data_IF_828366421136
#
_entry.id   IF_828366421136
#
_cell.length_a   1.000
_cell.length_b   1.000
_cell.length_c   1.000
_cell.angle_alpha   90.00
_cell.angle_beta   90.00
_cell.angle_gamma   90.00
#
_symmetry.space_group_name_H-M   'P 1'
#
loop_
_entity.id
_entity.type
_entity.pdbx_description
1 polymer ?
#
# COMPACT_ATOMS: atom_id res chain seq x y z
N UNK A 1 -16.95 20.77 -28.27
CA UNK A 1 -16.71 21.48 -27.65
C UNK A 1 -15.87 20.58 -26.60
N UNK A 2 -14.47 22.00 -26.64
CA UNK A 2 -13.47 21.16 -25.30
C UNK A 2 -13.91 21.87 -24.14
N UNK A 3 -13.51 20.80 -23.41
CA UNK A 3 -13.82 20.91 -21.77
C UNK A 3 -12.78 22.02 -21.56
N UNK A 4 -11.65 22.64 -22.00
CA UNK A 4 -10.70 23.50 -21.82
C UNK A 4 -9.93 23.02 -20.55
N UNK A 5 -9.55 22.26 -20.12
CA UNK A 5 -9.02 21.08 -19.20
C UNK A 5 -7.41 20.83 -19.89
N UNK A 6 -6.34 21.51 -19.93
CA UNK A 6 -5.13 21.32 -19.38
C UNK A 6 -4.64 19.88 -19.60
N UNK A 7 -4.85 19.05 -18.71
CA UNK A 7 -4.72 17.80 -18.33
C UNK A 7 -5.22 17.00 -19.04
N UNK A 8 -6.23 17.03 -19.57
CA UNK A 8 -6.88 16.32 -20.53
C UNK A 8 -7.34 16.09 -22.36
N UNK A 9 -5.95 16.37 -23.00
CA UNK A 9 -5.75 16.62 -24.11
C UNK A 9 -6.25 15.55 -24.98
N UNK A 10 -6.89 15.58 -26.04
CA UNK A 10 -7.41 14.71 -26.98
C UNK A 10 -6.39 13.64 -27.47
N UNK A 11 -5.25 13.33 -26.37
CA UNK A 11 -4.47 12.09 -26.84
C UNK A 11 -3.31 12.38 -25.64
N UNK A 12 -2.92 10.95 -25.81
CA UNK A 12 -1.82 10.65 -25.18
C UNK A 12 -0.80 11.15 -25.02
N UNK A 13 0.12 12.35 -23.60
CA UNK A 13 1.34 13.08 -23.39
C UNK A 13 1.61 12.57 -22.32
N UNK A 14 3.00 13.27 -22.68
CA UNK A 14 3.58 13.47 -20.82
C UNK A 14 3.87 14.74 -20.39
N UNK A 15 3.06 14.37 -18.81
CA UNK A 15 3.14 15.55 -18.37
C UNK A 15 4.59 15.72 -17.55
N UNK A 16 5.20 16.72 -17.27
CA UNK A 16 6.78 17.00 -17.10
C UNK A 16 6.12 17.50 -16.03
N UNK A 17 5.54 18.20 -15.59
CA UNK A 17 5.20 18.75 -14.04
C UNK A 17 4.57 17.26 -12.93
N UNK A 18 4.09 16.45 -13.56
CA UNK A 18 3.50 15.66 -12.49
C UNK A 18 5.33 14.49 -12.54
N UNK A 19 5.92 14.68 -13.75
CA UNK A 19 6.77 13.80 -13.48
C UNK A 19 8.23 14.51 -12.83
N UNK A 20 8.08 15.56 -12.79
CA UNK A 20 9.13 16.46 -12.06
C UNK A 20 8.73 15.92 -10.42
N UNK A 21 7.05 16.08 -10.29
CA UNK A 21 6.48 15.65 -8.76
C UNK A 21 6.97 14.20 -8.20
N UNK A 22 6.92 13.57 -9.74
CA UNK A 22 7.13 12.10 -9.06
C UNK A 22 8.69 11.91 -8.60
N UNK A 23 9.57 12.55 -9.34
CA UNK A 23 10.74 12.60 -9.13
C UNK A 23 10.96 13.28 -7.55
N UNK A 24 10.47 14.29 -6.95
CA UNK A 24 10.64 14.81 -6.09
C UNK A 24 10.16 13.95 -4.70
N UNK A 25 9.16 13.23 -5.00
CA UNK A 25 8.46 11.73 -4.39
C UNK A 25 9.87 10.78 -3.96
N UNK A 26 10.29 10.74 -5.05
CA UNK A 26 11.38 9.11 -5.26
C UNK A 26 12.76 9.72 -4.17
N UNK A 27 12.89 10.90 -4.32
CA UNK A 27 13.94 11.19 -3.83
C UNK A 27 13.72 11.35 -1.81
N UNK A 28 12.75 11.43 -1.61
CA UNK A 28 12.37 11.20 -0.22
C UNK A 28 11.89 9.62 0.12
N UNK A 29 11.54 9.49 -0.59
CA UNK A 29 10.23 7.89 -0.71
C UNK A 29 11.04 7.01 -1.89
N UNK A 30 12.56 6.34 -1.64
CA UNK A 30 13.25 5.17 -2.86
C UNK A 30 12.62 4.34 -3.59
N UNK A 31 11.24 3.45 -3.00
CA UNK A 31 10.81 2.64 -3.12
C UNK A 31 8.99 3.00 -3.86
N UNK A 32 9.35 2.49 -5.16
CA UNK A 32 7.88 2.65 -5.85
C UNK A 32 6.98 1.94 -5.21
N UNK A 33 5.96 1.95 -5.13
CA UNK A 33 4.84 0.65 -4.26
C UNK A 33 3.71 1.13 -5.65
N UNK A 34 3.58 -0.09 -6.14
CA UNK A 34 2.33 -0.71 -6.84
C UNK A 34 1.34 -1.38 -5.83
N UNK A 35 0.32 -1.29 -5.74
CA UNK A 35 -0.77 -1.61 -5.54
C UNK A 35 -2.21 -2.30 -6.55
N UNK A 36 -1.68 -3.65 -6.83
CA UNK A 36 -2.43 -4.35 -7.83
C UNK A 36 -3.70 -5.07 -7.27
N UNK A 37 -5.03 -5.22 -8.17
CA UNK A 37 -5.97 -6.40 -7.50
C UNK A 37 -5.42 -7.52 -6.91
N UNK A 38 -6.11 -8.19 -6.12
CA UNK A 38 -5.39 -9.34 -5.00
C UNK A 38 -5.91 -10.73 -6.29
N UNK A 39 -5.27 -11.83 -6.42
CA UNK A 39 -5.84 -13.03 -6.70
C UNK A 39 -6.46 -13.87 -6.09
N UNK A 40 -6.53 -13.78 -4.58
CA UNK A 40 -7.48 -14.45 -3.97
C UNK A 40 -8.44 -14.02 -3.22
N UNK A 41 -9.34 -12.99 -3.50
CA UNK A 41 -10.27 -12.43 -3.56
C UNK A 41 -10.64 -11.24 -4.47
N UNK A 42 -12.04 -10.56 -4.04
CA UNK A 42 -12.56 -8.84 -4.76
C UNK A 42 -12.31 -7.89 -4.36
N UNK A 43 -10.93 -6.85 -4.45
CA UNK A 43 -10.83 -5.77 -3.56
C UNK A 43 -10.76 -6.54 -2.04
N UNK A 44 -11.77 -5.75 -0.86
CA UNK A 44 -11.85 -6.20 -0.18
C UNK A 44 -12.85 -7.10 0.41
N UNK A 45 -13.72 -7.73 -0.50
CA UNK A 45 -14.75 -8.89 -0.73
C UNK A 45 -14.12 -10.12 0.02
N UNK A 46 -14.49 -10.46 0.84
CA UNK A 46 -14.20 -11.72 1.19
C UNK A 46 -12.75 -11.77 2.11
N UNK A 47 -11.80 -10.41 2.56
CA UNK A 47 -10.44 -10.94 2.59
C UNK A 47 -10.60 -11.41 4.20
N UNK A 48 -11.44 -11.57 4.78
CA UNK A 48 -11.55 -12.54 6.10
C UNK A 48 -11.75 -14.09 5.90
N UNK A 49 -11.89 -14.08 4.09
CA UNK A 49 -11.94 -15.28 3.77
C UNK A 49 -11.14 -16.11 3.81
N UNK A 50 -11.16 -17.90 4.20
CA UNK A 50 -9.53 -19.12 3.91
C UNK A 50 -8.59 -18.75 2.88
N UNK A 51 -9.24 -18.27 1.61
CA UNK A 51 -8.52 -18.44 0.75
C UNK A 51 -7.78 -17.22 0.58
N UNK A 52 -8.26 -16.00 1.32
CA UNK A 52 -7.69 -15.03 1.41
C UNK A 52 -6.54 -14.60 2.21
N UNK A 53 -6.86 -15.80 3.74
CA UNK A 53 -6.04 -15.31 4.91
C UNK A 53 -4.76 -16.20 4.60
N UNK A 54 -4.84 -17.31 3.92
CA UNK A 54 -3.99 -18.12 3.27
C UNK A 54 -3.00 -17.71 2.64
N UNK A 55 -3.33 -16.51 1.92
CA UNK A 55 -2.00 -15.70 1.51
C UNK A 55 -1.20 -15.10 2.48
N UNK A 56 -1.79 -14.41 3.57
CA UNK A 56 -1.15 -13.86 5.06
C UNK A 56 0.04 -14.42 4.91
N UNK A 57 0.48 -13.37 5.40
CA UNK A 57 2.43 -13.72 5.89
C UNK A 57 1.98 -13.46 7.65
N UNK A 58 2.27 -13.88 8.49
CA UNK A 58 1.91 -13.76 9.95
C UNK A 58 0.81 -12.97 9.89
N UNK A 59 -0.51 -13.10 9.54
CA UNK A 59 -1.88 -12.43 9.19
C UNK A 59 -1.63 -11.17 8.79
N UNK A 60 -0.84 -10.91 7.97
CA UNK A 60 -0.76 -9.40 7.39
C UNK A 60 -0.55 -9.43 5.92
N UNK A 61 -1.12 -8.68 4.99
CA UNK A 61 -0.76 -8.47 3.76
C UNK A 61 0.62 -8.56 2.86
N UNK A 62 0.84 -9.50 1.75
CA UNK A 62 2.18 -9.83 1.35
C UNK A 62 2.65 -8.40 0.90
N UNK A 63 3.87 -8.49 1.19
CA UNK A 63 4.65 -7.58 0.63
C UNK A 63 5.51 -7.97 -0.55
N UNK A 64 5.77 -7.71 -1.86
CA UNK A 64 6.52 -8.44 -2.77
C UNK A 64 7.69 -7.42 -2.48
N UNK A 65 9.08 -7.61 -2.58
CA UNK A 65 10.37 -6.88 -2.62
C UNK A 65 11.36 -7.82 -3.27
N UNK A 66 12.39 -7.32 -4.21
CA UNK A 66 13.33 -7.65 -4.84
C UNK A 66 14.72 -7.39 -3.55
N UNK A 67 14.98 -9.23 -3.39
CA UNK A 67 15.77 -9.40 -2.70
C UNK A 67 16.88 -8.58 -2.00
N UNK A 68 17.49 -7.45 -3.35
CA UNK A 68 18.65 -6.48 -3.20
C UNK A 68 18.00 -5.60 -2.28
N UNK A 69 16.97 -5.42 -2.48
CA UNK A 69 16.47 -4.14 -1.79
C UNK A 69 16.12 -4.38 -0.07
N UNK A 70 15.84 -6.14 -0.25
CA UNK A 70 15.56 -6.46 0.89
C UNK A 70 17.09 -6.67 1.91
N UNK A 71 17.67 -6.47 1.47
CA UNK A 71 19.21 -6.80 1.81
C UNK A 71 20.05 -5.75 2.27
N UNK A 72 19.51 -4.44 1.38
CA UNK A 72 20.10 -2.98 1.63
C UNK A 72 19.59 -2.72 3.48
N UNK A 73 18.48 -3.29 3.50
CA UNK A 73 17.92 -2.93 4.68
C UNK A 73 17.79 -3.61 6.10
N UNK A 74 18.15 -4.96 5.90
CA UNK A 74 18.73 -5.93 6.70
C UNK A 74 16.79 -7.21 7.00
N UNK A 75 16.37 -6.85 5.56
CA UNK A 75 15.08 -7.46 5.84
C UNK A 75 15.27 -9.27 5.62
N UNK A 76 14.81 -10.01 5.59
CA UNK A 76 14.12 -11.14 5.19
C UNK A 76 13.32 -11.72 4.91
N UNK A 77 13.13 -13.00 4.26
CA UNK A 77 11.77 -13.71 3.62
C UNK A 77 10.79 -13.96 4.81
N UNK A 78 9.78 -13.46 4.64
CA UNK A 78 8.47 -14.33 6.00
C UNK A 78 8.32 -13.09 6.76
N UNK A 79 9.49 -11.84 7.33
CA UNK A 79 9.77 -11.17 8.26
C UNK A 79 8.34 -9.86 8.38
N UNK A 80 8.23 -9.35 9.21
CA UNK A 80 7.17 -8.16 9.07
C UNK A 80 8.23 -7.27 9.44
N UNK A 81 7.44 -6.13 8.29
CA UNK A 81 8.06 -4.97 7.89
C UNK A 81 7.10 -3.35 8.55
N UNK A 82 7.30 -2.39 8.50
CA UNK A 82 6.76 -1.29 7.96
C UNK A 82 7.08 -0.88 7.06
N UNK A 83 5.98 -0.12 6.25
CA UNK A 83 6.05 0.49 5.34
C UNK A 83 5.34 1.66 5.32
N UNK A 84 6.52 2.70 4.97
CA UNK A 84 5.56 4.47 5.40
C UNK A 84 6.10 5.46 4.72
N UNK A 85 5.26 6.35 4.76
CA UNK A 85 5.91 7.83 4.13
C UNK A 85 4.94 8.63 4.57
N UNK A 86 4.64 10.30 4.17
CA UNK A 86 4.51 11.49 4.92
C UNK A 86 2.62 11.28 4.87
N UNK A 87 2.11 10.02 4.73
CA UNK A 87 0.80 10.14 4.99
C UNK A 87 0.70 9.11 6.21
N UNK A 88 1.31 8.11 6.26
CA UNK A 88 1.06 6.88 7.32
C UNK A 88 1.63 6.13 7.10
N UNK A 89 1.47 5.14 7.93
CA UNK A 89 2.18 4.00 8.07
C UNK A 89 1.39 2.16 8.35
N UNK A 90 2.10 1.67 7.45
CA UNK A 90 1.14 -0.11 7.79
C UNK A 90 2.45 -1.04 8.34
N UNK A 91 1.82 -2.47 8.70
CA UNK A 91 2.81 -3.47 8.88
C UNK A 91 2.19 -4.63 7.56
N UNK A 92 3.37 -4.92 7.26
CA UNK A 92 3.53 -6.06 5.89
C UNK A 92 3.83 -6.98 6.13
N UNK A 93 3.91 -8.33 5.97
CA UNK A 93 4.97 -10.11 5.37
C UNK A 93 5.76 -9.37 4.19
N UNK A 94 6.55 -9.89 4.34
CA UNK A 94 8.15 -9.84 2.88
C UNK A 94 7.92 -10.87 2.53
N UNK A 95 7.47 -10.95 1.30
CA UNK A 95 7.63 -11.95 0.21
C UNK A 95 8.94 -11.27 -0.75
N UNK A 96 10.03 -11.87 -1.02
CA UNK A 96 11.00 -11.58 -1.44
C UNK A 96 10.81 -12.81 -3.70
N UNK A 97 11.30 -11.63 -3.92
CA UNK A 97 11.14 -12.38 -5.52
C UNK A 97 12.21 -11.75 -6.52
N UNK A 98 12.34 -12.09 -6.77
CA UNK A 98 12.89 -11.74 -8.37
C UNK A 98 12.25 -11.04 -9.38
N UNK A 99 11.15 -11.52 -9.50
CA UNK A 99 10.05 -10.83 -10.22
C UNK A 99 9.71 -9.17 -10.23
N UNK A 100 9.98 -8.97 -9.09
CA UNK A 100 9.97 -7.65 -8.99
C UNK A 100 11.65 -7.02 -9.23
N UNK A 101 10.89 -5.69 -9.78
CA UNK A 101 12.19 -4.74 -10.54
C UNK A 101 12.70 -3.78 -8.94
N UNK A 102 14.05 -3.91 -8.76
CA UNK A 102 15.05 -3.39 -7.65
C UNK A 102 14.12 -2.21 -7.56
N UNK A 103 13.49 -0.89 -6.41
CA UNK A 103 13.10 -0.11 -6.43
C UNK A 103 11.99 -0.13 -6.51
N UNK A 104 11.07 -1.03 -6.70
CA UNK A 104 9.79 -1.13 -6.83
C UNK A 104 9.28 -2.31 -6.04
N UNK A 105 8.53 -1.79 -5.25
CA UNK A 105 7.63 -3.05 -4.19
C UNK A 105 6.17 -3.26 -4.66
N UNK A 106 5.26 -4.00 -4.55
CA UNK A 106 3.95 -4.95 -4.54
C UNK A 106 3.04 -4.99 -3.39
N UNK A 107 2.15 -4.18 -3.42
CA UNK A 107 0.90 -5.12 -2.47
C UNK A 107 0.01 -5.24 -3.39
N UNK A 108 -0.99 -6.19 -2.84
CA UNK A 108 -2.70 -6.13 -3.12
C UNK A 108 -3.64 -5.25 -2.33
N UNK A 109 -4.21 -4.08 -3.10
CA UNK A 109 -5.49 -3.69 -2.41
C UNK A 109 -6.35 -4.50 -1.68
N UNK A 110 -7.17 -3.68 -0.74
CA UNK A 110 -8.35 -4.66 -0.13
C UNK A 110 -8.39 -5.32 1.33
N UNK A 111 -7.10 -5.07 1.50
CA UNK A 111 -6.75 -5.39 2.96
C UNK A 111 -7.77 -4.67 4.43
N UNK A 112 -8.64 -5.18 4.75
CA UNK A 112 -9.14 -4.36 5.91
C UNK A 112 -8.43 -3.29 6.72
N UNK A 113 -8.77 -2.49 7.21
CA UNK A 113 -8.28 -1.96 7.43
C UNK A 113 -8.22 -1.79 9.28
N UNK A 114 -7.06 -1.60 9.30
CA UNK A 114 -6.68 -2.28 11.01
C UNK A 114 -6.06 -1.23 12.28
N UNK A 115 -6.45 -0.37 12.52
CA UNK A 115 -5.48 0.47 13.34
C UNK A 115 -5.42 0.47 14.46
N UNK A 116 -3.59 0.76 14.77
CA UNK A 116 -3.48 0.16 16.09
C UNK A 116 -4.29 1.17 17.41
N UNK A 117 -4.16 1.84 16.90
CA UNK A 117 -5.43 2.83 17.88
C UNK A 117 -6.44 3.59 17.13
N UNK A 118 -7.79 3.09 17.41
CA UNK A 118 -9.33 3.54 16.26
C UNK A 118 -9.22 5.59 16.27
N UNK A 119 -8.30 6.10 17.44
CA UNK A 119 -8.68 6.88 17.66
C UNK A 119 -7.78 8.27 17.35
N UNK A 120 -6.58 7.54 17.03
CA UNK A 120 -5.44 8.34 16.49
C UNK A 120 -5.93 8.30 14.94
N UNK A 121 -6.13 9.73 14.01
CA UNK A 121 -6.11 10.33 12.56
C UNK A 121 -4.82 9.39 12.09
N UNK A 122 -4.10 9.23 11.96
CA UNK A 122 -2.96 8.18 11.05
C UNK A 122 -1.78 7.45 12.13
N UNK A 123 -3.20 6.77 12.61
CA UNK A 123 -2.78 5.30 13.38
C UNK A 123 -1.80 3.86 12.60
N UNK A 124 -0.67 3.73 12.98
CA UNK A 124 -0.52 2.91 12.56
C UNK A 124 -1.56 1.57 11.80
N UNK A 125 -1.43 1.20 10.46
CA UNK A 125 -2.60 -0.23 10.28
C UNK A 125 -1.31 -1.08 10.53
N UNK A 126 -2.16 -2.28 11.13
CA UNK A 126 -1.45 -3.74 11.55
C UNK A 126 -1.73 -4.57 10.51
N UNK A 127 -2.54 -4.52 9.92
CA UNK A 127 -2.75 -5.65 8.43
C UNK A 127 -2.47 -5.41 6.91
N UNK A 128 -2.09 -4.20 6.58
CA UNK A 128 -1.59 -4.08 5.25
C UNK A 128 -2.81 -2.99 4.29
N UNK A 129 -3.06 -2.42 4.34
CA UNK A 129 -4.00 -1.82 3.55
C UNK A 129 -3.56 -0.56 3.09
N UNK A 130 -2.92 -1.01 1.85
CA UNK A 130 -2.07 -0.01 0.88
C UNK A 130 -2.32 1.41 0.57
N UNK A 131 -4.17 1.75 0.85
CA UNK A 131 -4.85 3.39 1.30
C UNK A 131 -3.84 4.21 1.86
N UNK A 132 -3.65 3.62 3.25
CA UNK A 132 -3.05 4.37 3.89
C UNK A 132 -2.03 5.64 3.55
N UNK A 133 -1.79 4.91 2.29
CA UNK A 133 0.21 5.46 2.21
C UNK A 133 -0.38 5.94 0.37
N UNK A 134 -1.35 5.60 0.41
CA UNK A 134 -1.63 6.65 -1.29
C UNK A 134 -2.22 7.76 -0.94
N UNK A 135 -1.94 8.39 -2.10
CA UNK A 135 -2.54 9.84 -2.12
C UNK A 135 -3.88 10.37 -2.92
N UNK A 136 -5.00 10.63 -2.01
CA UNK A 136 -6.58 11.05 -2.18
C UNK A 136 -6.52 12.33 -3.16
N UNK A 137 -6.05 11.55 -4.47
CA UNK A 137 -6.09 12.72 -5.96
C UNK A 137 -6.35 11.78 -6.93
N UNK A 138 -7.53 12.68 -7.99
CA UNK A 138 -8.23 12.00 -8.81
C UNK A 138 -7.01 12.24 -10.00
N UNK A 139 -6.94 11.37 -10.74
CA UNK A 139 -5.89 11.21 -12.34
C UNK A 139 -6.07 13.06 -13.10
N UNK A 140 -7.19 13.43 -13.11
CA UNK A 140 -7.61 14.70 -13.96
C UNK A 140 -8.55 15.34 -13.43
N UNK A 141 -8.95 16.77 -13.24
CA UNK A 141 -10.69 17.22 -12.87
C UNK A 141 -11.75 16.51 -13.84
N UNK A 142 -11.35 16.04 -15.17
CA UNK A 142 -12.36 15.45 -15.60
C UNK A 142 -12.64 14.11 -15.50
N UNK A 143 -11.44 13.68 -15.38
CA UNK A 143 -11.50 11.75 -15.18
C UNK A 143 -11.78 11.28 -13.37
N UNK A 144 -11.24 12.36 -12.89
CA UNK A 144 -11.45 11.47 -11.68
C UNK A 144 -10.60 10.53 -11.21
N UNK A 145 -10.20 9.26 -12.03
CA UNK A 145 -9.83 8.52 -11.70
C UNK A 145 -8.48 8.64 -10.77
N UNK A 146 -8.32 7.17 -10.00
CA UNK A 146 -7.25 6.58 -8.35
C UNK A 146 -5.61 6.92 -9.48
N UNK A 147 -4.91 8.13 -8.70
CA UNK A 147 -3.46 7.61 -8.69
C UNK A 147 -2.91 6.73 -8.17
N UNK A 148 -3.19 5.46 -7.43
CA UNK A 148 -2.74 5.29 -6.28
C UNK A 148 -1.45 4.47 -6.69
N UNK A 149 -1.04 4.03 -8.06
CA UNK A 149 -0.12 3.83 -8.85
C UNK A 149 1.16 4.65 -8.75
N UNK A 150 0.81 6.10 -8.14
CA UNK A 150 2.09 6.97 -8.41
C UNK A 150 2.27 7.06 -6.70
N UNK A 151 2.66 6.26 -6.15
CA UNK A 151 3.10 5.83 -4.64
C UNK A 151 4.34 5.69 -4.44
N UNK A 152 5.05 6.38 -3.40
CA UNK A 152 6.70 5.95 -3.15
C UNK A 152 6.55 5.92 -1.58
N UNK A 153 7.28 5.36 -0.80
CA UNK A 153 7.62 4.60 0.17
C UNK A 153 8.74 4.22 0.42
N UNK A 154 9.31 4.10 1.72
CA UNK A 154 10.65 3.24 2.58
C UNK A 154 9.86 2.24 3.52
N UNK A 155 10.77 1.04 3.45
CA UNK A 155 10.65 0.20 4.30
C UNK A 155 11.25 0.21 5.48
N UNK A 156 11.09 -0.51 6.39
CA UNK A 156 12.02 -0.66 7.72
C UNK A 156 11.54 -2.21 8.34
N UNK A 157 12.54 -3.06 8.77
CA UNK A 157 12.30 -4.45 9.77
C UNK A 157 11.25 -3.62 10.58
N UNK A 158 10.29 -4.39 11.58
CA UNK A 158 9.96 -4.11 12.42
C UNK A 158 10.31 -5.06 13.70
N UNK A 159 10.74 -4.29 14.69
CA UNK A 159 12.00 -5.01 15.75
C UNK A 159 10.88 -4.87 16.75
N UNK A 160 9.59 -4.48 17.32
CA UNK A 160 8.62 -4.74 18.05
C UNK A 160 8.00 -5.94 18.35
N UNK A 161 7.77 -5.90 19.51
CA UNK A 161 6.17 -7.22 19.35
C UNK A 161 5.25 -6.50 18.25
N UNK A 162 4.81 -8.16 17.85
CA UNK A 162 3.93 -7.44 16.55
C UNK A 162 2.38 -7.47 17.37
N UNK A 163 1.63 -6.40 17.09
CA UNK A 163 0.18 -6.13 17.58
C UNK A 163 -0.78 -7.17 17.09
N UNK A 164 -1.90 -7.84 17.44
CA UNK A 164 -2.98 -8.39 17.13
C UNK A 164 -3.54 -8.21 15.93
N UNK A 165 -3.71 -8.77 15.11
CA UNK A 165 -4.51 -8.70 14.09
C UNK A 165 -5.67 -8.49 14.43
N UNK A 166 -6.72 -6.98 14.50
CA UNK A 166 -8.62 -7.16 15.41
C UNK A 166 -9.07 -7.18 13.58
N UNK A 167 -9.01 -7.01 12.42
CA UNK A 167 -9.38 -6.74 11.20
C UNK A 167 -11.10 -8.06 11.06
N UNK A 168 -10.61 -9.05 11.54
CA UNK A 168 -11.82 -10.08 11.29
C UNK A 168 -12.48 -10.46 12.36
N UNK A 169 -11.95 -9.63 13.87
CA UNK A 169 -13.20 -9.49 14.96
C UNK A 169 -14.58 -9.44 14.74
N UNK A 170 -15.58 -9.78 15.46
CA UNK A 170 -16.54 -9.55 15.14
C UNK A 170 -16.90 -8.58 16.33
N UNK A 171 -18.26 -7.52 15.29
CA UNK A 171 -18.38 -6.25 16.18
C UNK A 171 -18.68 -7.11 18.03
N UNK A 172 -18.43 -6.08 19.17
CA UNK A 172 -18.68 -5.80 20.03
C UNK A 172 -20.68 -5.57 20.10
N UNK A 173 -21.77 -6.24 20.86
CA UNK A 173 -22.48 -6.10 20.97
C UNK A 173 -22.84 -5.30 22.22
N UNK A 174 -23.33 -3.89 22.05
CA UNK A 174 -23.95 -3.34 23.70
C UNK A 174 -25.40 -3.87 23.47
N UNK A 175 -25.51 -4.40 24.82
CA UNK A 175 -26.78 -4.52 25.29
C UNK A 175 -27.58 -3.22 25.54
N UNK A 176 -28.27 -3.14 25.30
CA UNK A 176 -29.48 -2.07 25.59
C UNK A 176 -30.40 -1.83 26.39
#
# INVERSE_FOLDING_TARGET
AGFGYRECPGHPWWDEQEAARQRQEAARWPLHLLSSQPRARLHSQYDHGSVSRATKIQGREPLWMHPSDAQARDIREGSVVKVYNDRGAILAGVHLSEQILPGVVQMSTGAWYDPLDPKEERSLDKHGNPNVLTEDRGSSRLGQGCSAQSCWVEIAPWREELPPITAFDPPKFIEV
#
